data_IF_225815019083
#
_entry.id   IF_225815019083
#
_cell.length_a   1.000
_cell.length_b   1.000
_cell.length_c   1.000
_cell.angle_alpha   90.00
_cell.angle_beta   90.00
_cell.angle_gamma   90.00
#
_symmetry.space_group_name_H-M   'P 1'
#
loop_
_entity.id
_entity.type
_entity.pdbx_description
1 polymer ?
#
# COMPACT_ATOMS: atom_id res chain seq x y z
N UNK A 1 -1.15 13.12 -19.87
CA UNK A 1 -1.73 12.17 -19.76
C UNK A 1 -1.83 11.27 -18.15
N UNK A 2 -3.37 11.81 -17.11
CA UNK A 2 -2.81 11.53 -15.82
C UNK A 2 -3.66 10.68 -15.23
N UNK A 3 -3.19 9.55 -14.73
CA UNK A 3 -2.81 8.12 -14.78
C UNK A 3 -2.59 7.95 -12.93
N UNK A 4 -3.39 6.96 -12.10
CA UNK A 4 -3.52 6.50 -10.64
C UNK A 4 -2.82 5.36 -10.83
N UNK A 5 -1.73 5.28 -10.12
CA UNK A 5 -0.89 3.95 -9.48
C UNK A 5 -1.90 3.24 -8.01
N UNK A 6 -2.72 2.20 -8.20
CA UNK A 6 -2.67 1.99 -6.73
C UNK A 6 -2.02 0.33 -6.49
N UNK A 7 -1.49 0.45 -5.08
CA UNK A 7 -1.20 -0.70 -4.77
C UNK A 7 -1.53 -1.17 -2.50
N UNK A 8 -2.12 -2.40 -3.11
CA UNK A 8 -2.51 -2.86 -1.76
C UNK A 8 -1.79 -4.05 -1.53
N UNK A 9 -1.20 -4.12 0.13
CA UNK A 9 -0.68 -4.79 0.57
C UNK A 9 -1.62 -5.94 1.76
N UNK A 10 -1.61 -7.13 1.66
CA UNK A 10 -2.04 -8.30 2.02
C UNK A 10 -1.67 -8.54 3.51
N UNK A 11 -2.38 -8.38 4.73
CA UNK A 11 -2.25 -9.28 5.86
C UNK A 11 -1.75 -10.46 5.87
N UNK A 12 -2.21 -11.37 4.77
CA UNK A 12 -2.06 -13.01 4.54
C UNK A 12 -2.38 -13.38 3.06
N UNK A 13 -2.46 -14.49 2.95
CA UNK A 13 -3.04 -14.41 1.28
C UNK A 13 -3.84 -14.72 1.17
N UNK A 14 -5.21 -13.68 1.73
CA UNK A 14 -6.02 -13.70 1.27
C UNK A 14 -6.05 -12.37 0.58
N UNK A 15 -6.93 -12.08 -0.58
CA UNK A 15 -6.94 -10.75 -1.50
C UNK A 15 -7.83 -9.95 -0.74
N UNK A 16 -8.86 -10.55 0.26
CA UNK A 16 -9.69 -9.69 1.00
C UNK A 16 -9.20 -9.66 2.55
N UNK A 17 -7.19 -9.50 2.35
CA UNK A 17 -7.36 -9.27 3.79
C UNK A 17 -6.19 -7.58 3.42
N UNK A 18 -6.05 -6.87 2.91
CA UNK A 18 -5.53 -5.31 3.08
C UNK A 18 -4.89 -4.66 4.38
N UNK A 19 -4.09 -4.76 4.28
CA UNK A 19 -3.59 -3.96 5.16
C UNK A 19 -2.69 -2.91 5.12
N UNK A 20 -2.47 -2.10 3.88
CA UNK A 20 -2.53 -1.10 3.54
C UNK A 20 -2.41 -0.72 2.37
N UNK A 21 -2.61 0.50 1.52
CA UNK A 21 -2.94 1.07 0.30
C UNK A 21 -2.00 2.28 0.45
N UNK A 22 -1.48 2.00 -1.07
CA UNK A 22 -0.33 2.80 -1.89
C UNK A 22 -1.03 3.86 -2.54
N UNK A 23 -1.14 5.00 -3.11
CA UNK A 23 -1.69 5.42 -3.82
C UNK A 23 -0.83 7.16 -4.96
N UNK A 24 -0.24 6.80 -6.16
CA UNK A 24 0.46 7.94 -6.68
C UNK A 24 -0.24 8.14 -7.82
N UNK A 25 -0.75 9.83 -8.20
CA UNK A 25 -1.67 10.45 -9.19
C UNK A 25 0.06 10.76 -9.76
N UNK A 26 -0.01 10.39 -10.98
CA UNK A 26 1.32 10.86 -12.28
C UNK A 26 0.81 11.56 -13.36
N UNK A 27 1.27 12.64 -13.59
CA UNK A 27 1.54 13.26 -14.74
C UNK A 27 2.37 13.43 -15.28
N UNK A 28 2.17 12.69 -16.88
CA UNK A 28 3.29 12.38 -17.96
C UNK A 28 4.55 11.65 -17.29
N UNK A 29 5.37 11.69 -17.00
CA UNK A 29 6.68 11.45 -16.35
C UNK A 29 6.84 11.10 -14.73
N UNK A 30 5.92 12.36 -14.39
CA UNK A 30 6.16 12.89 -12.93
C UNK A 30 5.08 12.44 -11.54
N UNK A 31 5.43 11.98 -10.54
CA UNK A 31 4.38 11.61 -9.71
C UNK A 31 3.87 13.34 -8.87
N UNK A 32 2.85 13.59 -9.16
CA UNK A 32 2.52 14.89 -8.44
C UNK A 32 1.71 15.19 -7.37
N UNK A 33 0.96 13.72 -7.05
CA UNK A 33 0.55 13.71 -5.38
C UNK A 33 0.93 12.44 -5.43
N UNK A 34 0.61 12.15 -3.74
CA UNK A 34 0.68 10.80 -3.21
C UNK A 34 -0.07 10.47 -2.33
N UNK A 35 -0.98 9.36 -1.56
CA UNK A 35 -1.64 8.69 -0.34
C UNK A 35 -1.06 7.63 0.00
N UNK A 36 -0.75 7.21 1.51
CA UNK A 36 -0.16 6.36 2.13
C UNK A 36 -1.23 6.12 2.94
N UNK A 37 -1.88 5.24 3.42
CA UNK A 37 -2.70 5.38 5.38
C UNK A 37 -2.64 3.31 4.89
N UNK A 38 -2.57 2.78 6.40
CA UNK A 38 -2.89 1.41 7.33
C UNK A 38 -4.00 1.42 7.09
N UNK A 39 -4.55 0.07 7.01
CA UNK A 39 -6.02 -0.35 6.94
C UNK A 39 -6.16 -1.20 8.14
N UNK A 40 -6.78 -1.45 8.75
CA UNK A 40 -7.18 -3.01 9.73
C UNK A 40 -7.85 -3.71 8.92
N UNK A 41 -6.66 -4.82 8.78
CA UNK A 41 -7.44 -5.87 7.94
C UNK A 41 -8.62 -6.65 8.45
N UNK A 42 -8.73 -6.92 9.76
CA UNK A 42 -9.94 -7.48 10.53
C UNK A 42 -9.49 -8.90 10.26
N UNK A 43 -8.42 -9.16 10.10
CA UNK A 43 -7.96 -10.68 9.69
C UNK A 43 -6.88 -11.12 10.62
N UNK A 44 -6.36 -12.00 10.84
CA UNK A 44 -4.68 -12.44 11.00
C UNK A 44 -3.78 -11.79 10.41
N UNK A 45 -2.48 -11.50 11.12
CA UNK A 45 -1.26 -11.42 10.45
C UNK A 45 -0.27 -12.82 10.32
N UNK A 46 -0.28 -13.41 9.28
CA UNK A 46 0.81 -13.83 8.58
C UNK A 46 2.23 -13.57 9.27
N UNK A 47 2.99 -14.54 9.84
CA UNK A 47 4.60 -14.25 10.20
C UNK A 47 5.37 -13.75 8.73
N UNK A 48 4.89 -14.12 7.82
CA UNK A 48 5.85 -13.84 6.85
C UNK A 48 5.19 -12.25 6.15
N UNK A 49 4.39 -11.88 6.14
CA UNK A 49 3.62 -10.56 6.05
C UNK A 49 3.79 -9.39 6.72
N UNK A 50 4.01 -9.53 8.21
CA UNK A 50 4.65 -8.99 9.15
C UNK A 50 5.64 -7.72 8.51
N UNK A 51 6.37 -7.59 7.69
CA UNK A 51 6.82 -6.85 7.44
C UNK A 51 6.71 -5.45 6.42
N UNK A 52 5.42 -5.45 6.29
CA UNK A 52 4.34 -4.08 6.01
C UNK A 52 4.10 -3.43 7.04
N UNK A 53 4.28 -4.07 8.45
CA UNK A 53 3.79 -2.91 9.47
C UNK A 53 5.19 -2.36 10.15
N UNK A 54 6.18 -2.94 9.66
CA UNK A 54 7.28 -2.34 10.56
C UNK A 54 8.28 -1.69 9.61
N UNK A 55 8.38 -0.95 8.41
CA UNK A 55 9.48 -0.36 7.33
C UNK A 55 8.79 1.01 7.46
N UNK A 56 9.55 1.92 8.10
CA UNK A 56 9.74 3.22 8.49
C UNK A 56 10.30 4.09 6.76
N UNK A 57 10.60 3.11 6.14
CA UNK A 57 10.89 3.46 4.71
C UNK A 57 10.31 3.06 3.32
N UNK A 58 9.29 2.91 3.70
CA UNK A 58 7.73 2.93 2.74
C UNK A 58 8.14 3.92 1.84
N UNK A 59 8.17 4.07 0.71
CA UNK A 59 8.46 5.39 0.03
C UNK A 59 7.25 6.44 -0.02
N UNK A 60 7.87 7.62 0.79
CA UNK A 60 6.71 8.68 0.75
C UNK A 60 7.08 8.81 -1.32
N UNK A 61 6.07 7.82 -1.94
CA UNK A 61 5.36 7.82 -2.93
C UNK A 61 4.49 9.51 -2.87
#
# INVERSE_FOLDING_TARGET
MQFVSIDFETANEKRSSPCAVGIAVVDGEKIVDAYYSLINPMAYFSPFNRFAEKSPSKPVI
#
